data_IF_522809089990
#
_entry.id   IF_522809089990
#
_cell.length_a   1.000
_cell.length_b   1.000
_cell.length_c   1.000
_cell.angle_alpha   90.00
_cell.angle_beta   90.00
_cell.angle_gamma   90.00
#
_symmetry.space_group_name_H-M   'P 1'
#
loop_
_entity.id
_entity.type
_entity.pdbx_description
1 polymer ?
#
# COMPACT_ATOMS: atom_id res chain seq x y z
N UNK A 1 -12.86 9.42 48.14
CA UNK A 1 -13.14 8.87 47.07
C UNK A 1 -12.15 10.22 45.86
N UNK A 2 -11.15 9.56 44.92
CA UNK A 2 -10.61 10.76 43.86
C UNK A 2 -10.03 10.04 43.15
N UNK A 3 -10.44 8.83 42.34
CA UNK A 3 -9.76 7.49 41.78
C UNK A 3 -9.97 7.84 40.20
N UNK A 4 -11.66 8.41 40.30
CA UNK A 4 -12.28 8.13 39.26
C UNK A 4 -11.50 9.03 37.51
N UNK A 5 -10.47 10.02 37.77
CA UNK A 5 -10.14 10.98 36.93
C UNK A 5 -9.08 10.43 36.10
N UNK A 6 -7.82 9.45 37.14
CA UNK A 6 -7.46 8.69 36.13
C UNK A 6 -7.19 7.69 35.46
N UNK A 7 -8.56 7.07 35.68
CA UNK A 7 -9.14 5.95 34.59
C UNK A 7 -9.71 6.89 33.51
N UNK A 8 -10.46 7.90 33.56
CA UNK A 8 -10.94 8.62 32.16
C UNK A 8 -10.15 8.80 31.18
N UNK A 9 -8.90 9.24 31.65
CA UNK A 9 -7.51 9.99 30.71
C UNK A 9 -7.09 8.70 30.08
N UNK A 10 -6.80 7.76 30.78
CA UNK A 10 -5.95 6.31 29.92
C UNK A 10 -7.32 5.58 28.83
N UNK A 11 -8.16 5.93 29.05
CA UNK A 11 -9.51 5.82 28.42
C UNK A 11 -9.46 6.21 27.25
N UNK A 12 -9.97 8.18 27.05
CA UNK A 12 -10.00 9.15 26.15
C UNK A 12 -8.36 8.93 25.36
N UNK A 13 -7.42 8.63 25.65
CA UNK A 13 -5.71 8.17 25.10
C UNK A 13 -6.15 6.67 24.16
N UNK A 14 -6.82 6.03 24.71
CA UNK A 14 -7.17 4.69 23.92
C UNK A 14 -8.22 4.86 22.82
N UNK A 15 -9.09 5.51 23.12
CA UNK A 15 -10.48 6.17 22.36
C UNK A 15 -10.03 6.93 20.86
N UNK A 16 -9.19 7.96 21.55
CA UNK A 16 -8.49 8.95 20.68
C UNK A 16 -7.76 8.34 19.64
N UNK A 17 -6.79 7.58 20.00
CA UNK A 17 -5.71 6.49 19.15
C UNK A 17 -6.44 5.56 18.44
N UNK A 18 -7.53 4.78 18.81
CA UNK A 18 -8.71 4.08 17.91
C UNK A 18 -9.25 4.74 17.11
N UNK A 19 -9.72 5.95 17.08
CA UNK A 19 -10.13 6.67 16.16
C UNK A 19 -9.44 7.34 15.05
N UNK A 20 -8.54 8.26 15.54
CA UNK A 20 -7.22 8.24 14.30
C UNK A 20 -6.51 7.18 13.67
N UNK A 21 -6.47 6.14 14.16
CA UNK A 21 -6.36 4.63 13.41
C UNK A 21 -7.15 4.36 12.10
N UNK A 22 -8.26 4.38 12.89
CA UNK A 22 -9.61 4.37 11.64
C UNK A 22 -9.63 5.57 10.62
N UNK A 23 -9.50 6.20 10.91
CA UNK A 23 -9.30 7.80 9.71
C UNK A 23 -7.87 7.37 9.30
N UNK A 24 -6.78 6.93 9.40
CA UNK A 24 -5.75 6.45 8.71
C UNK A 24 -6.07 5.80 7.73
N UNK A 25 -6.67 4.89 8.20
CA UNK A 25 -6.81 3.61 7.53
C UNK A 25 -8.09 3.26 6.35
N UNK A 26 -9.19 4.12 6.60
CA UNK A 26 -9.37 4.78 5.83
C UNK A 26 -9.55 5.45 4.16
N UNK A 27 -8.71 6.42 4.60
CA UNK A 27 -7.84 7.03 3.52
C UNK A 27 -7.07 6.25 2.75
N UNK A 28 -6.57 5.37 2.98
CA UNK A 28 -5.66 5.15 2.50
C UNK A 28 -6.57 3.72 0.91
N UNK A 29 -7.57 3.03 2.27
CA UNK A 29 -8.23 1.93 1.19
C UNK A 29 -9.28 2.87 0.54
N UNK A 30 -9.82 4.04 0.87
CA UNK A 30 -10.83 4.67 -0.22
C UNK A 30 -9.32 4.92 -1.74
N UNK A 31 -8.39 5.51 -1.38
CA UNK A 31 -7.10 5.52 -2.30
C UNK A 31 -6.83 4.64 -3.34
N UNK A 32 -6.87 3.09 -2.66
CA UNK A 32 -6.49 1.81 -3.21
C UNK A 32 -7.86 1.85 -3.86
N UNK A 33 -9.29 1.63 -3.26
CA UNK A 33 -9.98 1.61 -4.26
C UNK A 33 -10.41 2.22 -5.37
N UNK A 34 -10.03 3.95 -5.03
CA UNK A 34 -10.07 4.34 -6.48
C UNK A 34 -9.20 4.23 -7.97
N UNK A 35 -7.81 3.43 -7.54
CA UNK A 35 -7.05 3.18 -8.48
C UNK A 35 -7.50 1.76 -9.11
N UNK A 36 -8.05 1.27 -8.04
CA UNK A 36 -9.03 -0.34 -8.51
C UNK A 36 -10.30 0.24 -9.96
N UNK A 37 -10.95 0.74 -9.52
CA UNK A 37 -12.18 1.22 -10.07
C UNK A 37 -11.77 2.32 -11.36
N UNK A 38 -10.37 3.04 -11.24
CA UNK A 38 -9.97 3.28 -12.73
C UNK A 38 -9.46 2.31 -13.17
N UNK A 39 -8.14 1.18 -12.70
CA UNK A 39 -7.63 0.29 -13.59
C UNK A 39 -8.85 -0.59 -14.07
N UNK A 40 -10.46 -0.67 -13.29
CA UNK A 40 -11.88 -1.62 -14.08
C UNK A 40 -12.20 -0.96 -15.13
N UNK A 41 -12.07 0.48 -15.37
CA UNK A 41 -12.52 1.01 -16.36
C UNK A 41 -11.73 1.24 -18.04
N UNK A 42 -10.77 1.61 -17.48
CA UNK A 42 -10.26 1.48 -18.59
C UNK A 42 -9.00 -0.06 -19.23
N UNK A 43 -9.59 -1.09 -18.23
CA UNK A 43 -9.04 -2.30 -19.00
C UNK A 43 -9.04 -2.98 -20.02
N UNK A 44 -10.54 -2.78 -20.20
CA UNK A 44 -10.59 -3.25 -21.67
C UNK A 44 -10.32 -2.25 -23.16
N UNK A 45 -9.72 -1.14 -22.77
CA UNK A 45 -9.44 -0.52 -23.78
C UNK A 45 -7.75 -0.80 -23.68
N UNK A 46 -7.06 -0.60 -22.85
CA UNK A 46 -5.47 -0.91 -22.33
C UNK A 46 -5.64 -2.58 -23.25
N UNK A 47 -6.33 -3.45 -22.49
CA UNK A 47 -5.95 -5.33 -23.42
C UNK A 47 -5.99 -4.81 -24.71
N UNK A 48 -6.95 -4.22 -25.66
CA UNK A 48 -7.31 -3.81 -27.04
C UNK A 48 -5.77 -3.42 -27.59
N UNK A 49 -5.71 -2.49 -26.89
CA UNK A 49 -4.10 -2.05 -27.11
C UNK A 49 -2.85 -2.60 -27.35
N UNK A 50 -2.97 -3.27 -25.72
CA UNK A 50 -2.07 -4.00 -25.45
C UNK A 50 -1.88 -5.54 -26.61
N UNK A 51 -3.25 -5.86 -27.04
CA UNK A 51 -3.15 -7.53 -27.91
C UNK A 51 -2.98 -6.41 -29.29
N UNK A 52 -3.26 -5.73 -29.91
CA UNK A 52 -2.90 -5.11 -30.93
C UNK A 52 -1.13 -4.97 -31.30
N UNK A 53 -0.92 -5.02 -30.49
CA UNK A 53 0.93 -4.62 -30.52
C UNK A 53 1.62 -5.98 -30.42
N UNK A 54 1.01 -6.98 -29.12
CA UNK A 54 1.74 -8.53 -28.69
C UNK A 54 1.07 -9.18 -30.09
N UNK A 55 -0.39 -9.11 -30.49
CA UNK A 55 -0.51 -10.11 -32.02
C UNK A 55 0.36 -10.21 -33.23
N UNK A 56 1.35 -9.46 -33.42
CA UNK A 56 1.83 -9.59 -34.31
C UNK A 56 3.68 -10.27 -33.84
N UNK A 57 3.95 -10.38 -32.29
CA UNK A 57 5.12 -10.58 -32.21
C UNK A 57 4.82 -12.28 -31.50
N UNK A 58 3.58 -12.52 -31.38
CA UNK A 58 3.17 -13.74 -30.83
C UNK A 58 2.23 -14.64 -32.29
N UNK A 59 1.83 -14.24 -33.12
CA UNK A 59 1.43 -14.76 -34.36
C UNK A 59 -0.25 -15.20 -34.04
N UNK A 60 -0.95 -14.43 -32.99
CA UNK A 60 -2.61 -14.46 -32.48
C UNK A 60 -3.11 -13.51 -33.38
N UNK A 61 -4.79 -13.93 -33.60
CA UNK A 61 -5.54 -13.27 -34.26
C UNK A 61 -5.52 -11.90 -33.71
N UNK A 62 -5.21 -11.02 -34.61
CA UNK A 62 -5.54 -9.62 -34.12
C UNK A 62 -7.22 -9.55 -33.74
N UNK A 63 -7.69 -8.19 -33.26
CA UNK A 63 -8.78 -7.61 -33.14
C UNK A 63 -9.10 -7.44 -34.50
N UNK A 64 -9.80 -7.26 -35.08
CA UNK A 64 -10.36 -6.97 -36.34
C UNK A 64 -10.72 -4.95 -35.67
N UNK A 65 -10.36 -4.60 -36.81
CA UNK A 65 -10.48 -2.74 -36.66
C UNK A 65 -11.66 -2.40 -37.39
N UNK A 66 -12.88 -2.34 -36.98
CA UNK A 66 -14.22 -1.86 -37.81
C UNK A 66 -13.95 -1.38 -39.09
N UNK A 67 -14.31 -1.18 -40.50
CA UNK A 67 -13.51 -0.81 -41.43
C UNK A 67 -13.17 0.52 -42.18
N UNK A 68 -12.62 1.23 -41.12
CA UNK A 68 -11.89 2.66 -41.19
C UNK A 68 -10.82 3.05 -40.75
N UNK A 69 -9.41 1.84 -40.85
CA UNK A 69 -8.41 2.30 -40.58
C UNK A 69 -7.12 1.77 -41.97
N UNK A 70 -8.17 2.70 -43.40
CA UNK A 70 -7.23 2.29 -44.62
C UNK A 70 -5.60 2.95 -43.92
N UNK A 71 -4.46 2.11 -43.94
CA UNK A 71 -3.32 2.42 -44.46
C UNK A 71 -2.57 3.87 -43.76
N UNK A 72 -2.05 4.11 -42.53
CA UNK A 72 -1.26 4.81 -42.58
C UNK A 72 0.32 4.25 -42.19
N UNK A 73 1.08 3.48 -42.80
CA UNK A 73 2.64 3.57 -42.88
C UNK A 73 2.70 5.13 -42.97
N UNK A 74 3.05 6.00 -41.91
CA UNK A 74 3.54 6.85 -41.54
C UNK A 74 5.41 7.14 -41.14
N UNK A 75 6.19 6.98 -42.12
CA UNK A 75 7.36 7.37 -41.91
C UNK A 75 7.87 8.46 -41.25
N UNK A 76 7.52 9.22 -40.26
CA UNK A 76 7.71 10.60 -40.26
C UNK A 76 7.13 11.24 -39.08
N UNK A 77 6.59 10.42 -38.00
CA UNK A 77 6.05 11.15 -36.28
C UNK A 77 7.50 10.38 -35.38
N UNK A 78 8.26 11.00 -35.08
CA UNK A 78 8.87 10.78 -33.71
C UNK A 78 7.79 11.62 -33.33
N UNK A 79 7.65 11.75 -31.70
CA UNK A 79 6.83 12.45 -30.68
C UNK A 79 5.33 12.39 -30.26
N UNK A 80 5.09 11.33 -30.23
CA UNK A 80 3.95 11.58 -29.15
C UNK A 80 4.38 10.28 -28.33
N UNK A 81 5.26 10.61 -27.18
CA UNK A 81 5.14 11.44 -26.40
C UNK A 81 4.43 11.32 -25.54
N UNK A 82 4.47 10.45 -24.84
CA UNK A 82 3.77 9.62 -22.92
C UNK A 82 3.28 9.87 -22.59
N UNK A 83 1.62 9.48 -24.00
CA UNK A 83 0.00 9.83 -23.21
C UNK A 83 -0.32 7.94 -23.94
N UNK A 84 -0.23 6.93 -23.62
CA UNK A 84 -0.58 5.68 -24.45
C UNK A 84 0.00 4.58 -23.49
N UNK A 85 0.54 4.83 -22.33
CA UNK A 85 0.50 3.40 -21.30
C UNK A 85 -0.40 3.93 -20.28
N UNK A 86 -0.88 2.90 -19.28
CA UNK A 86 -1.58 3.43 -18.60
C UNK A 86 -1.04 3.85 -17.47
N UNK A 87 -1.53 4.62 -16.88
CA UNK A 87 -0.63 5.71 -16.23
C UNK A 87 0.12 5.08 -15.04
N UNK A 88 1.46 5.03 -15.24
CA UNK A 88 2.15 4.49 -14.17
C UNK A 88 2.40 5.05 -13.15
N UNK A 89 1.29 6.34 -13.01
CA UNK A 89 1.52 6.97 -12.18
C UNK A 89 0.28 6.26 -10.55
N UNK A 90 -0.64 5.88 -11.46
CA UNK A 90 -1.60 4.84 -11.01
C UNK A 90 -1.42 3.85 -10.25
N UNK A 91 -0.45 3.16 -10.93
CA UNK A 91 -0.02 1.72 -10.47
C UNK A 91 0.93 2.27 -9.23
N UNK A 92 1.68 3.48 -9.36
CA UNK A 92 2.46 3.74 -8.36
C UNK A 92 2.01 4.41 -7.14
N UNK A 93 0.89 4.49 -6.96
CA UNK A 93 -0.08 4.96 -6.30
C UNK A 93 -0.83 3.75 -5.72
N UNK A 94 -1.06 2.73 -6.50
CA UNK A 94 -1.39 1.65 -6.00
C UNK A 94 -0.88 1.05 -4.87
N UNK A 95 0.72 0.89 -5.36
CA UNK A 95 1.46 0.36 -4.12
C UNK A 95 2.05 1.26 -3.11
N UNK A 96 1.68 2.22 -3.04
CA UNK A 96 2.30 3.44 -1.96
C UNK A 96 0.67 3.45 -1.15
N UNK A 97 0.04 3.14 -1.73
CA UNK A 97 -1.76 2.61 -0.72
C UNK A 97 -1.79 1.19 -0.12
N UNK A 98 -1.48 0.39 -0.55
CA UNK A 98 -0.74 -1.10 -0.09
C UNK A 98 0.26 -0.45 1.15
N UNK A 99 1.16 0.03 1.01
CA UNK A 99 2.21 -0.03 1.71
C UNK A 99 1.97 0.98 2.78
N UNK A 100 1.54 1.62 2.59
CA UNK A 100 1.01 2.81 3.71
C UNK A 100 -0.22 1.93 4.90
N UNK A 101 -0.87 1.03 4.22
CA UNK A 101 -1.97 0.05 5.22
C UNK A 101 -0.92 -0.81 5.72
N UNK A 102 0.52 -1.74 5.07
CA UNK A 102 1.14 -1.93 5.97
C UNK A 102 1.46 -1.17 6.98
N UNK A 103 2.21 -0.14 7.06
CA UNK A 103 2.84 0.62 7.94
C UNK A 103 2.10 1.46 8.93
N UNK A 104 0.73 1.61 8.93
CA UNK A 104 -0.23 1.79 9.67
C UNK A 104 -0.75 0.91 10.75
N UNK A 105 -0.69 -0.23 10.45
CA UNK A 105 -0.50 -1.72 11.12
C UNK A 105 0.79 -2.01 11.90
N UNK A 106 2.28 -2.13 11.41
CA UNK A 106 2.73 -2.11 12.42
C UNK A 106 3.00 -0.76 12.77
N UNK A 107 3.09 0.37 12.95
CA UNK A 107 3.54 1.52 13.82
C UNK A 107 2.13 1.13 15.26
N UNK A 108 0.68 0.61 14.90
CA UNK A 108 -0.14 0.45 15.91
C UNK A 108 0.22 -0.48 16.57
N UNK A 109 1.16 -1.71 16.14
CA UNK A 109 1.43 -2.46 16.67
C UNK A 109 2.72 -2.43 17.84
N UNK A 110 3.50 -1.48 17.58
CA UNK A 110 4.37 -0.94 18.08
C UNK A 110 4.42 0.24 19.30
N UNK A 111 2.99 -0.02 19.71
CA UNK A 111 2.91 0.79 21.02
C UNK A 111 4.11 0.77 22.03
N UNK A 112 4.72 1.75 22.44
CA UNK A 112 5.55 2.31 23.31
C UNK A 112 5.75 1.13 24.48
N UNK A 113 5.04 0.76 24.83
CA UNK A 113 5.04 0.03 25.81
C UNK A 113 5.52 -1.44 25.25
N UNK A 114 5.41 -1.89 23.99
CA UNK A 114 5.81 -3.41 23.30
C UNK A 114 7.40 -3.04 22.86
N UNK A 115 7.61 -1.98 22.48
CA UNK A 115 9.15 -1.71 22.51
C UNK A 115 10.00 -1.54 23.96
N UNK A 116 9.57 -1.43 24.89
CA UNK A 116 9.58 -1.75 26.01
C UNK A 116 9.92 -3.06 26.93
N UNK A 117 8.97 -3.96 26.18
CA UNK A 117 8.79 -5.38 26.76
C UNK A 117 9.47 -6.30 25.76
N UNK A 118 9.68 -5.79 24.39
CA UNK A 118 10.60 -6.47 23.37
C UNK A 118 11.86 -6.10 23.98
N UNK A 119 12.69 -4.92 24.47
CA UNK A 119 13.66 -4.60 25.09
C UNK A 119 14.28 -5.39 26.29
N UNK A 120 13.31 -5.24 26.99
CA UNK A 120 13.68 -6.33 28.14
C UNK A 120 13.79 -7.60 27.96
N UNK A 121 13.07 -8.24 26.80
CA UNK A 121 12.61 -9.50 26.16
C UNK A 121 14.28 -10.14 25.38
N UNK A 122 14.53 -8.85 24.71
CA UNK A 122 16.23 -8.98 24.20
C UNK A 122 17.26 -8.66 25.24
N UNK A 123 17.28 -8.14 26.22
CA UNK A 123 17.88 -8.47 27.41
C UNK A 123 18.24 -9.53 28.15
N UNK A 124 17.13 -10.29 28.16
CA UNK A 124 16.59 -11.73 29.01
C UNK A 124 17.28 -12.62 27.95
N UNK A 125 17.35 -12.19 26.75
CA UNK A 125 17.92 -13.36 25.10
C UNK A 125 19.36 -12.97 25.16
N UNK A 126 19.96 -11.66 25.48
CA UNK A 126 21.42 -11.68 25.19
C UNK A 126 22.16 -11.69 26.85
N UNK A 127 21.33 -12.97 27.61
CA UNK A 127 22.25 -13.39 28.76
C UNK A 127 22.26 -12.36 29.85
N UNK A 128 22.05 -10.93 30.33
CA UNK A 128 22.14 -10.19 31.16
C UNK A 128 21.36 -10.78 31.73
N UNK A 129 21.06 -11.94 32.48
CA UNK A 129 20.61 -12.76 33.31
C UNK A 129 21.36 -11.41 34.65
N UNK A 130 20.71 -11.09 35.39
CA UNK A 130 21.14 -10.48 36.58
C UNK A 130 20.56 -11.88 38.07
N UNK A 131 21.40 -12.97 37.27
CA UNK A 131 21.00 -14.43 38.49
C UNK A 131 22.57 -14.78 39.01
N UNK A 132 22.89 -13.95 38.84
CA UNK A 132 24.64 -14.50 39.79
C UNK A 132 25.04 -13.14 40.57
N UNK A 133 23.78 -12.48 41.21
CA UNK A 133 24.40 -11.39 42.54
C UNK A 133 23.44 -12.06 44.11
N UNK A 134 23.90 -13.25 44.56
CA UNK A 134 23.38 -13.82 45.30
C UNK A 134 23.47 -14.80 46.09
N UNK A 135 24.50 -15.73 45.01
CA UNK A 135 24.91 -16.95 45.60
C UNK A 135 26.61 -17.16 46.61
N UNK A 136 26.83 -15.55 46.43
CA UNK A 136 28.13 -16.13 47.38
C UNK A 136 28.25 -14.43 47.65
N UNK A 137 27.92 -13.77 49.08
CA UNK A 137 28.32 -13.05 50.29
C UNK A 137 27.26 -13.20 51.31
#
# INVERSE_FOLDING_TARGET
>A
MKHDGTRTDKLERLMLRIGFFSGLFILPALGYLGCLFYEYYNFDDWMIQWNRQMCKIFSIPCPAIGKHQHQQHHPGMAMAGDEERPIFHIYMVKYVCSMLVGVTSSVWLWSGKTVISWRQFAERLQGKDSRSRGAYV
#
